data_IF_995892835247
#
_entry.id   IF_995892835247
#
_cell.length_a   1.000
_cell.length_b   1.000
_cell.length_c   1.000
_cell.angle_alpha   90.00
_cell.angle_beta   90.00
_cell.angle_gamma   90.00
#
_symmetry.space_group_name_H-M   'P 1'
#
loop_
_entity.id
_entity.type
_entity.pdbx_description
1 polymer ?
#
# COMPACT_ATOMS: atom_id res chain seq x y z
N UNK A 1 -24.37 0.29 -0.92
CA UNK A 1 -26.11 0.38 -0.97
C UNK A 1 -26.52 -0.14 0.76
N UNK A 2 -25.81 0.25 1.26
CA UNK A 2 -26.08 0.02 2.98
C UNK A 2 -26.90 1.51 3.43
N UNK A 3 -25.96 2.71 3.15
CA UNK A 3 -26.43 3.87 3.61
C UNK A 3 -28.34 4.02 3.54
N UNK A 4 -29.19 3.47 2.55
CA UNK A 4 -29.88 3.70 2.73
C UNK A 4 -30.61 3.16 3.83
N UNK A 5 -30.37 2.02 4.16
CA UNK A 5 -31.44 1.36 5.26
C UNK A 5 -31.34 2.32 6.72
N UNK A 6 -29.77 2.76 7.09
CA UNK A 6 -29.49 3.36 8.18
C UNK A 6 -30.01 4.46 8.43
N UNK A 7 -30.70 5.33 6.83
CA UNK A 7 -30.77 6.62 7.09
C UNK A 7 -32.19 6.70 7.67
N UNK A 8 -33.07 5.79 7.58
CA UNK A 8 -34.12 5.64 8.47
C UNK A 8 -34.35 6.32 9.56
N UNK A 9 -33.26 6.10 10.82
CA UNK A 9 -33.31 6.54 12.15
C UNK A 9 -33.20 8.05 11.84
N UNK A 10 -32.61 8.80 11.09
CA UNK A 10 -32.08 10.01 10.94
C UNK A 10 -32.83 10.77 10.24
N UNK A 11 -33.03 12.27 10.63
CA UNK A 11 -33.63 13.46 10.26
C UNK A 11 -32.20 14.10 9.78
N UNK A 12 -31.69 14.67 8.54
CA UNK A 12 -30.82 15.90 8.35
C UNK A 12 -31.48 17.07 8.61
N UNK A 13 -32.75 17.76 8.67
CA UNK A 13 -32.99 18.86 8.69
C UNK A 13 -33.13 19.33 10.64
N UNK A 14 -32.40 18.72 11.32
CA UNK A 14 -31.95 19.06 12.74
C UNK A 14 -32.53 18.83 13.78
N UNK A 15 -34.12 18.32 13.45
CA UNK A 15 -35.21 17.77 14.41
C UNK A 15 -34.89 16.01 14.43
N UNK A 16 -34.94 16.18 16.12
CA UNK A 16 -34.53 14.95 16.81
C UNK A 16 -33.58 14.79 17.57
N UNK A 17 -32.62 13.73 17.86
CA UNK A 17 -31.75 13.36 19.05
C UNK A 17 -30.70 13.67 19.00
N UNK A 18 -29.31 14.09 19.77
CA UNK A 18 -28.20 13.34 19.33
C UNK A 18 -28.18 12.00 19.69
N UNK A 19 -27.08 11.43 19.87
CA UNK A 19 -26.82 9.81 19.94
C UNK A 19 -26.42 10.14 21.90
N UNK A 20 -26.07 11.33 22.42
CA UNK A 20 -26.32 11.13 23.89
C UNK A 20 -27.24 11.74 24.41
N UNK A 21 -28.27 12.35 23.66
CA UNK A 21 -29.60 12.79 24.33
C UNK A 21 -30.71 11.17 24.27
N UNK A 22 -30.29 10.76 22.80
CA UNK A 22 -31.18 9.21 22.78
C UNK A 22 -30.54 8.13 23.93
N UNK A 23 -28.91 7.87 23.82
CA UNK A 23 -28.91 7.22 24.95
C UNK A 23 -29.40 7.73 26.60
N UNK A 24 -29.34 8.76 26.83
CA UNK A 24 -29.73 9.15 28.33
C UNK A 24 -31.72 9.07 28.09
N UNK A 25 -32.35 8.61 27.43
CA UNK A 25 -33.83 8.68 27.28
C UNK A 25 -33.40 7.49 27.30
N UNK A 26 -32.91 6.57 26.59
CA UNK A 26 -32.94 4.70 26.67
C UNK A 26 -32.65 4.58 28.08
N UNK A 27 -31.45 4.99 28.94
CA UNK A 27 -31.66 4.58 30.17
C UNK A 27 -32.69 5.45 31.40
N UNK A 28 -33.22 6.29 30.89
CA UNK A 28 -34.45 6.55 31.97
C UNK A 28 -35.38 5.79 31.57
N UNK A 29 -35.75 5.31 30.21
CA UNK A 29 -37.08 4.50 30.05
C UNK A 29 -36.79 2.97 30.93
N UNK A 30 -35.67 2.73 30.91
CA UNK A 30 -34.66 1.86 32.05
C UNK A 30 -35.16 1.92 33.20
N UNK A 31 -35.19 2.88 33.68
CA UNK A 31 -35.60 2.96 35.51
C UNK A 31 -36.84 2.96 35.27
N UNK A 32 -37.77 3.66 34.55
CA UNK A 32 -39.05 3.84 34.20
C UNK A 32 -39.51 2.10 34.28
N UNK A 33 -39.00 1.43 33.75
CA UNK A 33 -39.46 -0.04 33.73
C UNK A 33 -38.91 -0.95 34.67
N UNK A 34 -38.14 -0.58 35.39
CA UNK A 34 -37.55 -1.11 36.55
C UNK A 34 -38.60 -1.00 37.87
N UNK A 35 -39.14 0.56 37.82
CA UNK A 35 -40.13 0.79 38.96
C UNK A 35 -41.13 -0.15 38.43
N UNK A 36 -41.55 -0.10 37.46
CA UNK A 36 -43.21 -0.86 36.63
C UNK A 36 -42.52 -2.35 37.15
N UNK A 37 -41.52 -2.95 36.88
CA UNK A 37 -41.51 -4.17 37.41
C UNK A 37 -40.95 -4.50 38.76
N UNK A 38 -40.83 -3.62 39.24
CA UNK A 38 -40.89 -3.96 40.69
C UNK A 38 -42.13 -3.89 41.36
N UNK A 39 -42.97 -3.34 41.49
CA UNK A 39 -44.23 -3.07 41.46
C UNK A 39 -45.09 -4.28 41.44
N UNK A 40 -44.80 -4.82 40.02
CA UNK A 40 -45.16 -5.79 39.71
C UNK A 40 -45.00 -7.53 40.07
N UNK A 41 -43.70 -7.13 40.64
CA UNK A 41 -43.11 -8.25 41.14
C UNK A 41 -43.25 -8.76 42.75
N UNK A 42 -43.92 -7.89 43.36
CA UNK A 42 -44.20 -7.40 44.20
C UNK A 42 -45.92 -7.52 44.86
N UNK A 43 -46.73 -7.92 43.86
CA UNK A 43 -47.96 -8.05 44.08
C UNK A 43 -48.54 -9.06 44.32
N UNK A 44 -48.75 -9.67 45.65
CA UNK A 44 -49.65 -10.93 46.09
C UNK A 44 -51.02 -10.51 46.73
N UNK A 45 -51.55 -11.52 46.42
CA UNK A 45 -53.05 -11.34 46.44
C UNK A 45 -53.61 -11.71 47.78
N UNK A 46 -52.82 -11.67 48.70
CA UNK A 46 -53.33 -12.13 49.84
C UNK A 46 -52.67 -11.42 51.13
N UNK A 47 -53.32 -11.24 51.66
CA UNK A 47 -52.74 -10.46 53.21
C UNK A 47 -52.17 -11.67 54.19
N UNK A 48 -50.65 -11.36 54.95
CA UNK A 48 -50.79 -11.87 55.37
C UNK A 48 -50.35 -11.75 57.21
N UNK A 49 -51.14 -11.91 57.86
CA UNK A 49 -51.19 -11.39 59.26
C UNK A 49 -50.30 -12.47 60.63
N UNK A 50 -49.66 -12.46 61.52
CA UNK A 50 -49.52 -12.95 62.69
C UNK A 50 -49.90 -12.06 63.76
N UNK A 51 -50.57 -13.31 64.95
CA UNK A 51 -50.83 -13.17 66.14
C UNK A 51 -50.05 -13.97 67.09
N UNK A 52 -49.68 -13.69 68.18
CA UNK A 52 -49.54 -14.73 69.84
C UNK A 52 -51.08 -15.41 70.16
N UNK A 53 -50.95 -16.38 70.12
CA UNK A 53 -52.45 -16.43 71.09
C UNK A 53 -51.99 -16.29 72.33
N UNK A 54 -53.69 -15.72 72.49
CA UNK A 54 -53.92 -15.02 73.89
C UNK A 54 -53.69 -13.04 73.47
N UNK A 55 -53.31 -12.35 72.63
CA UNK A 55 -53.19 -11.73 72.70
C UNK A 55 -53.98 -11.22 71.34
N UNK A 56 -54.71 -10.00 71.40
CA UNK A 56 -55.95 -9.33 70.07
C UNK A 56 -55.30 -8.53 69.13
N UNK A 57 -53.41 -7.96 68.94
CA UNK A 57 -53.57 -7.79 68.21
C UNK A 57 -52.87 -8.37 66.93
N UNK A 58 -52.59 -7.87 65.70
CA UNK A 58 -52.53 -9.08 64.84
C UNK A 58 -51.50 -7.72 63.93
N UNK A 59 -49.80 -8.13 63.61
CA UNK A 59 -49.32 -7.73 62.65
C UNK A 59 -49.25 -7.83 61.07
N UNK A 60 -49.61 -7.01 60.28
CA UNK A 60 -49.80 -7.55 59.33
C UNK A 60 -47.87 -7.94 58.86
N UNK A 61 -47.93 -8.75 58.45
CA UNK A 61 -46.29 -8.89 57.69
C UNK A 61 -46.14 -8.66 56.30
N UNK A 62 -47.43 -9.05 55.19
CA UNK A 62 -47.74 -8.52 53.93
C UNK A 62 -48.79 -8.22 53.72
N UNK A 63 -48.73 -6.86 52.61
CA UNK A 63 -50.28 -6.26 52.45
C UNK A 63 -50.47 -6.89 51.13
N UNK A 64 -51.74 -7.59 51.12
CA UNK A 64 -52.13 -8.14 49.81
C UNK A 64 -52.27 -6.55 48.79
N UNK A 65 -52.79 -6.96 47.69
CA UNK A 65 -52.66 -6.38 46.47
C UNK A 65 -54.51 -5.87 46.53
N UNK A 66 -54.49 -4.57 46.66
CA UNK A 66 -56.04 -4.13 45.93
C UNK A 66 -56.51 -4.41 44.35
N UNK A 67 -57.80 -4.01 44.69
CA UNK A 67 -58.53 -3.94 42.75
C UNK A 67 -57.64 -3.42 41.87
N UNK A 68 -57.70 -2.16 42.62
CA UNK A 68 -56.94 -0.72 41.82
C UNK A 68 -55.59 -1.36 41.47
N UNK A 69 -54.98 -1.71 42.26
CA UNK A 69 -53.66 -2.68 41.52
C UNK A 69 -53.80 -3.90 40.71
N UNK A 70 -54.63 -4.34 40.83
CA UNK A 70 -54.66 -5.61 39.78
C UNK A 70 -55.21 -5.03 38.35
N UNK A 71 -56.21 -4.37 38.22
CA UNK A 71 -56.53 -4.00 37.84
C UNK A 71 -55.99 -2.61 36.53
N UNK A 72 -54.73 -2.62 37.29
CA UNK A 72 -53.53 -1.01 36.86
C UNK A 72 -52.61 -2.31 36.36
N UNK A 73 -52.51 -3.47 36.13
CA UNK A 73 -51.14 -4.36 35.65
C UNK A 73 -51.21 -4.02 34.09
N UNK A 74 -52.15 -4.34 33.56
CA UNK A 74 -52.37 -4.54 32.62
C UNK A 74 -52.23 -2.98 31.64
N UNK A 75 -52.13 -1.90 32.24
CA UNK A 75 -51.44 -0.28 31.79
C UNK A 75 -50.41 -0.77 32.29
N UNK A 76 -49.57 -1.00 33.12
CA UNK A 76 -47.99 -1.28 33.30
C UNK A 76 -47.39 -1.92 32.58
N UNK A 77 -48.20 -3.31 32.16
CA UNK A 77 -47.77 -3.80 30.87
C UNK A 77 -47.30 -3.75 29.73
N UNK A 78 -48.52 -2.61 29.27
CA UNK A 78 -48.50 -2.13 28.04
C UNK A 78 -47.29 -0.84 27.78
N UNK A 79 -47.21 -0.08 29.20
CA UNK A 79 -46.46 0.77 29.24
C UNK A 79 -44.78 0.32 28.87
N UNK A 80 -44.37 -0.65 29.64
CA UNK A 80 -43.35 -1.09 29.86
C UNK A 80 -42.90 -1.77 28.65
N UNK A 81 -43.71 -2.19 28.03
CA UNK A 81 -43.62 -2.90 26.07
C UNK A 81 -43.27 -1.50 25.39
N UNK A 82 -44.06 -0.79 25.22
CA UNK A 82 -43.49 0.50 24.90
C UNK A 82 -42.25 1.07 25.13
N UNK A 83 -41.99 1.64 26.33
CA UNK A 83 -40.83 2.17 27.04
C UNK A 83 -39.73 0.94 26.46
N UNK A 84 -39.58 -0.37 26.49
CA UNK A 84 -38.53 -1.47 25.67
C UNK A 84 -38.53 -1.39 24.25
N UNK A 85 -39.56 -1.06 23.50
CA UNK A 85 -39.53 -0.48 22.23
C UNK A 85 -39.18 0.68 21.82
N UNK A 86 -39.25 1.80 22.64
CA UNK A 86 -38.24 3.09 22.59
C UNK A 86 -36.74 2.75 22.88
N UNK A 87 -36.65 1.98 23.69
CA UNK A 87 -35.06 1.60 23.97
C UNK A 87 -34.36 0.93 22.91
N UNK A 88 -35.15 -0.02 22.45
CA UNK A 88 -34.70 -0.96 21.05
C UNK A 88 -34.45 0.39 19.74
N UNK A 89 -35.27 0.56 19.12
CA UNK A 89 -34.97 1.89 18.28
C UNK A 89 -34.34 2.77 18.87
N UNK A 90 -34.17 2.91 19.70
CA UNK A 90 -32.54 4.51 19.97
C UNK A 90 -31.42 4.02 20.38
N UNK A 91 -31.41 2.24 20.70
CA UNK A 91 -29.95 1.62 20.58
C UNK A 91 -29.93 1.06 19.46
N UNK A 92 -30.40 1.27 18.48
CA UNK A 92 -30.20 0.61 16.89
C UNK A 92 -30.22 1.96 16.33
N UNK A 93 -30.76 2.76 16.54
CA UNK A 93 -29.88 4.57 15.97
C UNK A 93 -28.90 4.88 16.19
N UNK A 94 -28.59 4.47 17.60
CA UNK A 94 -27.06 4.60 17.81
C UNK A 94 -25.99 3.92 16.39
N UNK A 95 -26.13 2.74 17.02
CA UNK A 95 -25.47 1.41 16.08
C UNK A 95 -25.32 1.79 14.50
N UNK A 96 -26.46 2.51 13.66
CA UNK A 96 -26.56 2.69 12.48
C UNK A 96 -25.93 3.78 12.40
N UNK A 97 -25.63 4.98 13.09
CA UNK A 97 -24.57 5.72 13.08
C UNK A 97 -23.61 5.40 12.80
N UNK A 98 -22.97 4.68 13.66
CA UNK A 98 -21.33 4.23 14.24
C UNK A 98 -21.31 3.61 12.70
N UNK A 99 -22.00 2.56 12.02
CA UNK A 99 -21.66 1.66 10.79
C UNK A 99 -21.81 2.74 9.78
N UNK A 100 -22.61 4.05 10.07
CA UNK A 100 -22.40 4.79 8.47
C UNK A 100 -21.36 5.60 8.79
N UNK A 101 -20.17 5.61 10.09
CA UNK A 101 -18.99 6.48 10.60
C UNK A 101 -18.05 5.49 9.81
N UNK A 102 -18.37 4.28 10.29
CA UNK A 102 -17.36 3.18 9.11
C UNK A 102 -17.23 3.04 8.20
N UNK A 103 -18.37 2.72 7.36
CA UNK A 103 -18.30 3.07 5.97
C UNK A 103 -17.75 3.87 5.19
N UNK A 104 -18.01 5.22 5.90
CA UNK A 104 -17.57 6.57 5.52
C UNK A 104 -16.06 7.02 5.43
N UNK A 105 -15.53 6.04 6.74
CA UNK A 105 -14.22 5.83 6.85
C UNK A 105 -12.87 4.93 5.62
N UNK A 106 -14.15 3.92 5.63
CA UNK A 106 -13.61 2.46 5.15
C UNK A 106 -13.40 3.11 3.30
N UNK A 107 -13.92 4.43 3.01
CA UNK A 107 -13.85 4.62 1.37
C UNK A 107 -12.46 4.58 0.53
N UNK A 108 -12.44 4.09 0.13
CA UNK A 108 -10.70 3.46 -0.62
C UNK A 108 -10.75 4.58 -1.79
N UNK A 109 -9.56 5.07 -2.07
CA UNK A 109 -8.77 6.08 -3.64
C UNK A 109 -9.65 5.94 -4.90
N UNK A 110 -10.09 4.54 -4.95
CA UNK A 110 -10.66 4.04 -6.08
C UNK A 110 -12.02 4.30 -6.43
N UNK A 111 -12.73 4.18 -4.85
CA UNK A 111 -13.93 4.34 -5.17
C UNK A 111 -14.12 6.04 -4.99
N UNK A 112 -13.92 7.08 -3.99
CA UNK A 112 -13.73 8.11 -4.67
C UNK A 112 -13.41 8.86 -5.34
N UNK A 113 -12.32 8.59 -6.44
CA UNK A 113 -11.72 8.47 -7.93
C UNK A 113 -12.75 8.65 -8.74
N UNK A 114 -13.51 7.16 -8.95
CA UNK A 114 -14.85 6.88 -9.42
C UNK A 114 -15.91 7.89 -9.32
N UNK A 115 -16.45 8.21 -7.92
CA UNK A 115 -17.34 9.04 -7.44
C UNK A 115 -17.78 10.63 -7.95
N UNK A 116 -15.81 10.80 -8.40
CA UNK A 116 -15.85 12.13 -8.52
C UNK A 116 -15.39 11.95 -9.94
N UNK A 117 -15.66 11.19 -10.84
CA UNK A 117 -15.46 11.28 -12.21
C UNK A 117 -14.12 11.32 -12.62
N UNK A 118 -12.88 10.85 -11.36
CA UNK A 118 -11.38 11.37 -11.59
C UNK A 118 -10.69 9.79 -12.14
N UNK A 119 -10.18 10.03 -13.42
CA UNK A 119 -9.07 9.06 -13.92
C UNK A 119 -7.70 8.86 -12.94
N UNK A 120 -7.60 8.10 -12.43
CA UNK A 120 -6.07 7.32 -11.85
C UNK A 120 -5.21 7.25 -12.86
N UNK A 121 -4.23 8.13 -12.85
CA UNK A 121 -2.90 7.86 -13.48
C UNK A 121 -2.56 6.11 -12.75
N UNK A 122 -1.92 5.73 -14.24
CA UNK A 122 -0.82 4.19 -13.57
C UNK A 122 0.37 5.06 -13.27
N UNK A 123 0.79 4.04 -12.57
CA UNK A 123 2.19 4.39 -11.74
C UNK A 123 2.85 4.14 -13.26
N UNK A 124 3.95 5.01 -13.23
CA UNK A 124 5.19 5.15 -14.32
C UNK A 124 6.00 3.42 -14.58
N UNK A 125 5.79 3.32 -15.71
CA UNK A 125 6.57 2.18 -16.20
C UNK A 125 8.57 2.53 -15.91
N UNK A 126 9.55 1.71 -14.99
CA UNK A 126 10.82 2.22 -15.47
C UNK A 126 11.42 2.44 -16.43
N UNK A 127 11.46 1.84 -17.87
CA UNK A 127 11.99 2.04 -19.07
C UNK A 127 12.77 1.12 -18.77
N UNK A 128 13.02 0.84 -20.22
CA UNK A 128 14.84 -0.32 -20.29
C UNK A 128 15.30 0.29 -20.64
N UNK A 129 16.62 0.37 -20.55
CA UNK A 129 18.10 1.39 -21.20
C UNK A 129 18.08 0.17 -22.46
N UNK A 130 18.97 0.89 -23.55
CA UNK A 130 19.92 0.20 -24.69
C UNK A 130 20.71 -0.79 -23.71
N UNK A 131 20.69 -1.97 -24.59
CA UNK A 131 21.76 -3.11 -24.56
C UNK A 131 23.07 -2.49 -25.61
N UNK A 132 24.72 -2.87 -25.13
CA UNK A 132 25.18 -3.17 -26.36
C UNK A 132 24.84 -4.04 -27.41
N UNK A 133 24.29 -4.74 -27.43
CA UNK A 133 23.70 -5.39 -29.21
C UNK A 133 22.47 -4.46 -29.51
N UNK A 134 21.84 -3.80 -29.00
CA UNK A 134 20.61 -2.55 -29.50
C UNK A 134 21.86 -1.35 -29.68
N UNK A 135 22.81 -1.34 -29.53
CA UNK A 135 23.88 0.06 -30.12
C UNK A 135 24.17 -0.49 -31.04
N UNK A 136 24.83 -1.96 -31.56
CA UNK A 136 25.51 -2.69 -32.47
C UNK A 136 24.60 -2.90 -33.71
N UNK A 137 23.16 -2.79 -33.37
CA UNK A 137 22.49 -3.37 -33.91
C UNK A 137 21.28 -1.82 -34.58
N UNK A 138 21.74 -0.56 -33.92
CA UNK A 138 21.31 0.82 -34.50
C UNK A 138 22.61 1.01 -35.69
N UNK A 139 23.63 1.07 -35.56
CA UNK A 139 24.72 0.98 -36.18
C UNK A 139 24.46 1.01 -37.99
N UNK A 140 24.50 1.93 -38.88
CA UNK A 140 24.67 1.39 -40.17
C UNK A 140 25.70 0.20 -40.65
N UNK A 141 25.35 -0.04 -42.13
CA UNK A 141 25.29 -1.65 -42.30
C UNK A 141 27.33 -1.99 -42.28
N UNK A 142 27.36 -0.15 -42.79
CA UNK A 142 29.80 -0.08 -43.47
C UNK A 142 29.96 0.16 -41.57
N UNK A 143 29.25 1.08 -40.67
CA UNK A 143 30.00 1.14 -39.71
C UNK A 143 29.50 0.18 -38.71
N UNK A 144 28.92 -0.89 -38.82
CA UNK A 144 28.89 -2.22 -38.37
C UNK A 144 29.90 -3.64 -38.82
N UNK A 145 29.75 -3.54 -40.10
CA UNK A 145 30.73 -4.02 -40.91
C UNK A 145 32.17 -3.47 -40.79
N UNK A 146 32.64 -2.18 -40.56
CA UNK A 146 33.98 -1.51 -40.40
C UNK A 146 34.41 -1.75 -38.79
N UNK A 147 33.19 -2.00 -37.44
CA UNK A 147 33.69 -2.90 -36.82
C UNK A 147 34.25 -4.29 -36.66
N UNK A 148 33.55 -5.02 -36.83
CA UNK A 148 33.80 -6.65 -37.52
C UNK A 148 35.25 -6.71 -37.66
N UNK A 149 35.51 -5.84 -39.00
CA UNK A 149 37.03 -5.43 -39.60
C UNK A 149 37.74 -5.33 -38.91
N UNK A 150 37.76 -4.29 -38.24
CA UNK A 150 39.05 -3.77 -37.17
C UNK A 150 39.22 -5.10 -35.69
N UNK A 151 38.38 -5.67 -35.59
CA UNK A 151 38.02 -6.80 -34.73
C UNK A 151 39.08 -7.77 -35.45
N UNK A 152 38.95 -8.03 -36.22
CA UNK A 152 39.32 -9.46 -37.07
C UNK A 152 40.83 -9.00 -37.45
N UNK A 153 40.96 -7.81 -38.04
CA UNK A 153 42.32 -7.27 -38.30
C UNK A 153 43.51 -7.24 -37.01
N UNK A 154 42.76 -6.70 -36.30
CA UNK A 154 43.63 -6.63 -34.86
C UNK A 154 43.64 -7.95 -34.12
N UNK A 155 42.89 -9.01 -34.08
CA UNK A 155 42.87 -10.42 -33.73
C UNK A 155 43.89 -11.09 -34.71
N UNK A 156 43.59 -11.29 -35.92
CA UNK A 156 45.00 -11.83 -37.28
C UNK A 156 46.17 -11.50 -37.04
N UNK A 157 46.14 -9.91 -36.85
CA UNK A 157 47.81 -9.62 -36.35
C UNK A 157 48.71 -9.64 -35.24
N UNK A 158 47.85 -9.56 -34.25
CA UNK A 158 48.18 -9.16 -32.94
C UNK A 158 48.17 -11.04 -32.68
N UNK A 159 47.56 -12.25 -33.35
CA UNK A 159 48.15 -13.41 -33.27
C UNK A 159 49.23 -13.72 -33.73
N UNK A 160 50.15 -13.26 -34.29
CA UNK A 160 51.22 -13.26 -35.72
C UNK A 160 52.37 -12.94 -34.67
N UNK A 161 52.26 -11.74 -34.49
CA UNK A 161 53.30 -10.65 -33.69
C UNK A 161 53.44 -10.67 -32.33
N UNK A 162 52.53 -10.85 -31.51
CA UNK A 162 52.93 -11.10 -30.37
C UNK A 162 53.48 -12.70 -29.35
N UNK A 163 54.06 -12.58 -28.51
CA UNK A 163 55.00 -13.63 -28.38
C UNK A 163 54.06 -14.80 -28.09
N UNK A 164 54.48 -15.94 -28.72
CA UNK A 164 54.12 -16.96 -29.29
C UNK A 164 53.62 -17.10 -30.05
N UNK A 165 53.42 -16.29 -31.09
CA UNK A 165 52.64 -15.89 -32.63
C UNK A 165 54.06 -16.46 -33.58
N UNK A 166 53.60 -17.11 -34.92
CA UNK A 166 54.57 -17.56 -35.66
C UNK A 166 55.49 -16.92 -36.27
N UNK A 167 54.78 -15.87 -36.35
CA UNK A 167 55.88 -14.62 -36.93
C UNK A 167 56.68 -14.08 -35.83
N UNK A 168 56.88 -13.72 -34.47
CA UNK A 168 57.66 -12.98 -33.78
C UNK A 168 58.57 -14.49 -33.11
N UNK A 169 58.03 -15.12 -33.23
CA UNK A 169 58.75 -16.47 -32.89
C UNK A 169 60.28 -16.58 -34.44
N UNK A 170 59.40 -16.95 -35.34
CA UNK A 170 60.36 -16.67 -36.69
C UNK A 170 61.40 -15.35 -36.20
N UNK A 171 61.40 -14.35 -36.03
CA UNK A 171 61.98 -13.14 -35.65
C UNK A 171 62.98 -13.36 -34.87
N UNK A 172 62.46 -13.73 -33.34
CA UNK A 172 63.39 -14.48 -32.37
C UNK A 172 64.33 -15.46 -33.09
N UNK A 173 64.09 -16.60 -33.69
CA UNK A 173 64.59 -17.01 -33.87
C UNK A 173 66.15 -16.80 -34.62
N UNK A 174 65.43 -15.97 -35.86
CA UNK A 174 66.78 -14.95 -36.80
C UNK A 174 67.42 -14.10 -36.15
N UNK A 175 67.32 -13.63 -35.22
CA UNK A 175 67.86 -12.87 -34.42
C UNK A 175 69.12 -13.73 -33.58
N UNK A 176 68.51 -14.76 -33.20
CA UNK A 176 69.64 -15.39 -32.31
C UNK A 176 70.23 -16.38 -33.27
N UNK A 177 69.97 -16.74 -34.78
CA UNK A 177 70.84 -17.35 -35.33
C UNK A 177 71.75 -16.09 -35.89
N UNK A 178 71.83 -15.20 -36.03
CA UNK A 178 72.41 -13.90 -36.19
C UNK A 178 73.95 -14.25 -35.19
N UNK A 179 73.34 -14.18 -34.22
CA UNK A 179 74.09 -14.59 -32.58
C UNK A 179 75.00 -16.09 -32.58
N UNK A 180 74.23 -17.04 -33.15
CA UNK A 180 74.78 -18.18 -33.38
C UNK A 180 74.98 -19.10 -34.53
N UNK A 181 75.72 -18.39 -35.47
CA UNK A 181 75.52 -19.33 -36.52
C UNK A 181 75.76 -20.51 -36.34
N UNK A 182 76.65 -21.48 -35.88
CA UNK A 182 76.65 -22.55 -35.84
C UNK A 182 76.39 -23.57 -35.12
N UNK A 183 75.53 -24.59 -35.03
CA UNK A 183 75.43 -25.40 -33.79
C UNK A 183 76.15 -26.79 -34.66
N UNK A 184 77.09 -27.29 -33.09
CA UNK A 184 77.46 -28.85 -33.26
C UNK A 184 76.85 -29.61 -32.34
N UNK A 185 76.95 -31.22 -33.41
CA UNK A 185 75.75 -32.08 -33.11
C UNK A 185 76.84 -33.15 -33.02
N UNK A 186 77.04 -34.32 -31.65
CA UNK A 186 78.00 -35.68 -31.71
C UNK A 186 79.21 -34.92 -30.85
N UNK A 187 79.91 -36.69 -31.37
CA UNK A 187 81.15 -36.12 -30.28
C UNK A 187 82.77 -37.19 -30.97
N UNK A 188 83.78 -36.24 -30.91
CA UNK A 188 84.51 -36.67 -31.89
C UNK A 188 85.13 -36.75 -32.99
N UNK A 189 84.58 -38.15 -33.37
CA UNK A 189 85.28 -38.41 -35.27
C UNK A 189 83.90 -38.18 -36.32
N UNK A 190 82.75 -38.39 -35.23
CA UNK A 190 80.90 -38.40 -36.27
C UNK A 190 80.97 -37.02 -35.84
N UNK A 191 81.47 -35.81 -35.68
CA UNK A 191 80.77 -34.01 -35.41
C UNK A 191 80.36 -34.09 -36.70
N UNK A 192 79.36 -33.60 -36.30
CA UNK A 192 78.39 -32.39 -37.79
C UNK A 192 78.70 -31.01 -37.36
N UNK A 193 78.79 -29.94 -38.02
CA UNK A 193 78.59 -28.83 -38.04
C UNK A 193 77.17 -28.16 -38.66
N UNK A 194 76.24 -27.82 -38.12
CA UNK A 194 75.38 -26.87 -38.89
C UNK A 194 75.88 -25.50 -38.77
N UNK A 195 75.58 -25.19 -40.12
CA UNK A 195 75.57 -23.31 -40.75
C UNK A 195 74.42 -23.35 -40.75
N UNK A 196 73.99 -22.21 -40.11
CA UNK A 196 72.70 -21.53 -40.64
C UNK A 196 73.05 -20.05 -41.22
N UNK A 197 72.70 -19.75 -42.29
CA UNK A 197 72.15 -18.95 -43.69
C UNK A 197 71.23 -18.29 -43.54
N UNK A 198 70.91 -16.83 -43.07
CA UNK A 198 69.74 -16.42 -43.31
C UNK A 198 69.54 -15.97 -44.68
N UNK A 199 67.89 -16.19 -45.39
CA UNK A 199 67.63 -16.60 -46.67
C UNK A 199 66.64 -15.12 -46.80
N UNK A 200 66.92 -14.16 -45.73
CA UNK A 200 66.54 -13.00 -45.84
C UNK A 200 66.80 -11.78 -44.95
N UNK A 201 66.98 -10.69 -45.40
CA UNK A 201 67.56 -9.59 -45.11
C UNK A 201 66.96 -9.71 -43.18
N UNK A 202 67.43 -9.42 -42.28
CA UNK A 202 67.04 -8.82 -40.74
C UNK A 202 66.32 -7.48 -41.12
N UNK A 203 66.52 -6.58 -42.13
CA UNK A 203 65.95 -5.40 -41.93
C UNK A 203 64.90 -5.33 -42.93
N UNK A 204 64.51 -6.44 -43.42
CA UNK A 204 63.14 -6.67 -44.49
C UNK A 204 62.10 -7.05 -43.11
N UNK A 205 63.10 -8.25 -42.23
CA UNK A 205 62.11 -8.75 -41.42
C UNK A 205 61.55 -7.99 -40.14
N UNK A 206 62.44 -7.02 -39.67
CA UNK A 206 62.29 -5.71 -38.40
C UNK A 206 61.31 -4.79 -39.42
N UNK A 207 61.05 -4.05 -40.43
CA UNK A 207 60.48 -3.40 -41.05
C UNK A 207 58.93 -3.54 -41.19
N UNK A 208 59.01 -5.00 -41.36
CA UNK A 208 57.57 -5.95 -41.67
C UNK A 208 56.82 -6.28 -40.25
N UNK A 209 57.92 -6.72 -39.49
CA UNK A 209 57.12 -6.47 -38.12
C UNK A 209 56.89 -5.15 -37.81
N UNK A 210 57.41 -4.03 -37.96
CA UNK A 210 57.22 -2.82 -37.70
C UNK A 210 56.06 -2.06 -37.82
N UNK A 211 56.01 -2.44 -39.24
CA UNK A 211 54.90 -2.33 -39.82
C UNK A 211 53.58 -2.97 -39.77
N UNK A 212 53.43 -4.33 -39.12
CA UNK A 212 52.03 -5.04 -38.92
C UNK A 212 51.94 -4.73 -37.24
N UNK A 213 52.77 -4.10 -36.61
CA UNK A 213 52.79 -3.80 -35.50
C UNK A 213 52.11 -2.29 -34.98
N UNK A 214 52.41 -1.30 -36.06
CA UNK A 214 51.81 -0.66 -36.89
C UNK A 214 50.48 -0.31 -36.96
N UNK A 215 50.14 -1.19 -37.89
CA UNK A 215 48.64 -1.42 -38.46
C UNK A 215 47.89 -2.27 -37.41
N UNK A 216 48.13 -3.05 -36.25
CA UNK A 216 47.47 -3.63 -35.38
C UNK A 216 47.46 -2.14 -34.25
N UNK A 217 48.21 -1.75 -33.65
CA UNK A 217 48.24 -0.59 -33.08
C UNK A 217 46.94 0.29 -33.55
N UNK A 218 47.10 0.95 -34.67
CA UNK A 218 46.15 1.63 -35.10
C UNK A 218 44.15 0.83 -35.87
N UNK A 219 44.43 -0.39 -35.92
CA UNK A 219 43.15 -1.09 -36.00
C UNK A 219 42.49 -1.10 -34.24
N UNK A 220 43.77 -1.43 -33.63
CA UNK A 220 43.57 -2.06 -32.31
C UNK A 220 42.52 -0.11 -31.58
N UNK A 221 43.38 1.17 -31.85
CA UNK A 221 42.98 2.13 -31.23
C UNK A 221 41.54 2.76 -31.76
N UNK A 222 41.16 2.42 -33.28
CA UNK A 222 39.94 2.61 -33.72
C UNK A 222 38.82 1.63 -33.13
N UNK A 223 39.02 0.35 -32.89
CA UNK A 223 38.22 -0.48 -32.70
C UNK A 223 37.42 -0.42 -31.32
N UNK A 224 38.79 0.28 -29.95
CA UNK A 224 38.63 0.98 -28.88
C UNK A 224 37.83 1.83 -28.57
N UNK A 225 37.73 2.82 -29.73
CA UNK A 225 37.02 4.34 -30.04
C UNK A 225 35.41 3.67 -30.21
N UNK A 226 34.63 2.71 -30.85
CA UNK A 226 33.80 2.38 -31.19
C UNK A 226 33.14 1.50 -29.70
N UNK A 227 34.09 1.07 -29.33
CA UNK A 227 33.88 -0.07 -28.02
C UNK A 227 33.41 1.02 -26.98
N UNK A 228 34.74 2.13 -26.93
CA UNK A 228 33.94 3.32 -25.93
C UNK A 228 32.85 4.11 -26.31
N UNK A 229 32.78 4.72 -27.90
CA UNK A 229 31.40 4.92 -27.88
C UNK A 229 29.95 4.20 -27.86
N UNK A 230 30.12 2.62 -27.56
CA UNK A 230 29.03 1.71 -27.16
C UNK A 230 28.65 1.72 -25.68
N UNK A 231 29.71 2.14 -24.83
CA UNK A 231 29.93 1.68 -23.43
C UNK A 231 29.17 3.17 -22.97
N UNK A 232 29.65 4.36 -23.93
CA UNK A 232 28.95 5.76 -23.63
C UNK A 232 27.54 5.73 -23.61
N UNK A 233 26.90 5.38 -24.83
CA UNK A 233 25.56 5.33 -25.30
C UNK A 233 24.81 4.57 -24.05
N UNK A 234 25.59 3.15 -23.90
CA UNK A 234 24.44 2.64 -23.00
C UNK A 234 24.37 3.35 -21.38
N UNK A 235 25.73 3.76 -20.99
CA UNK A 235 25.56 5.07 -19.59
C UNK A 235 24.69 5.92 -19.63
N UNK A 236 24.63 6.79 -21.05
CA UNK A 236 23.69 7.69 -20.85
C UNK A 236 22.46 7.31 -21.39
N UNK A 237 21.95 5.79 -21.83
CA UNK A 237 20.84 5.34 -21.65
C UNK A 237 20.46 5.37 -20.88
N UNK A 238 21.06 4.25 -19.58
CA UNK A 238 21.12 4.18 -18.18
C UNK A 238 20.54 5.50 -17.57
N UNK A 239 21.04 6.11 -17.54
CA UNK A 239 20.94 7.70 -16.85
C UNK A 239 20.08 8.01 -17.23
N UNK A 240 19.45 8.67 -18.23
CA UNK A 240 18.28 8.92 -18.96
C UNK A 240 17.08 7.95 -18.18
N UNK A 241 17.45 6.60 -18.75
CA UNK A 241 16.08 6.12 -18.59
C UNK A 241 15.63 6.56 -16.69
N UNK A 242 17.09 6.17 -15.78
CA UNK A 242 16.71 6.05 -14.37
C UNK A 242 15.91 7.75 -14.28
N UNK A 243 16.82 9.01 -14.86
CA UNK A 243 16.45 10.49 -14.65
C UNK A 243 14.94 10.75 -14.93
N UNK A 244 14.19 9.71 -16.31
CA UNK A 244 12.66 10.89 -16.12
C UNK A 244 11.96 9.20 -15.33
N UNK A 245 12.37 8.20 -15.49
CA UNK A 245 11.53 7.87 -14.10
C UNK A 245 11.44 7.64 -12.59
N UNK A 246 13.05 8.54 -12.34
CA UNK A 246 12.79 9.56 -10.89
C UNK A 246 11.93 10.52 -11.06
N UNK A 247 11.54 11.42 -12.12
CA UNK A 247 10.75 12.70 -12.35
C UNK A 247 9.44 12.03 -12.73
N UNK A 248 9.10 11.09 -13.19
CA UNK A 248 7.85 10.60 -13.72
C UNK A 248 7.04 9.77 -12.10
N UNK A 249 7.62 9.57 -11.37
CA UNK A 249 7.66 8.65 -10.20
C UNK A 249 6.97 10.06 -9.00
N UNK A 250 8.09 10.88 -9.20
CA UNK A 250 7.94 11.94 -7.88
C UNK A 250 6.50 12.50 -8.93
N UNK A 251 5.95 13.12 -10.07
CA UNK A 251 4.87 13.61 -10.46
C UNK A 251 4.16 12.64 -10.16
N UNK A 252 3.90 11.81 -10.06
CA UNK A 252 2.82 10.62 -9.61
C UNK A 252 2.32 10.73 -8.49
N UNK A 253 3.76 9.92 -7.44
CA UNK A 253 3.67 10.70 -6.13
C UNK A 253 3.13 11.75 -5.83
N UNK A 254 3.55 13.06 -6.20
CA UNK A 254 2.80 14.20 -5.78
C UNK A 254 1.23 14.48 -6.17
N UNK A 255 1.06 13.63 -7.21
CA UNK A 255 -0.41 13.91 -8.00
C UNK A 255 -1.53 12.94 -7.30
N UNK A 256 -0.87 11.68 -6.27
CA UNK A 256 -1.43 10.60 -5.65
C UNK A 256 -1.79 11.18 -4.25
N UNK A 257 -0.47 12.07 -3.76
CA UNK A 257 -0.38 12.83 -2.46
C UNK A 257 -2.06 14.00 -1.99
N UNK A 258 -1.91 14.63 -3.48
CA UNK A 258 -2.94 15.60 -3.50
C UNK A 258 -4.02 15.08 -3.26
N UNK A 259 -4.65 13.83 -4.04
CA UNK A 259 -5.67 12.89 -4.31
C UNK A 259 -5.75 12.41 -3.00
N UNK A 260 -5.39 12.02 -1.89
CA UNK A 260 -5.03 10.93 -0.53
C UNK A 260 -5.28 12.79 0.44
N UNK A 261 -5.23 13.46 0.65
CA UNK A 261 -5.33 14.49 1.10
C UNK A 261 -7.03 15.18 0.70
N UNK A 262 -7.34 15.34 -0.58
CA UNK A 262 -8.99 15.47 -0.67
C UNK A 262 -9.61 14.43 -0.23
N UNK A 263 -9.46 13.28 -0.15
CA UNK A 263 -9.88 11.89 0.00
C UNK A 263 -10.62 11.79 1.85
N UNK A 264 -9.12 12.57 2.18
CA UNK A 264 -9.24 12.55 3.80
C UNK A 264 -9.82 13.99 4.43
N UNK A 265 -10.28 14.78 3.65
CA UNK A 265 -11.08 15.78 3.33
C UNK A 265 -12.34 15.46 3.70
N UNK A 266 -13.06 14.85 2.29
CA UNK A 266 -14.06 13.61 2.14
C UNK A 266 -14.66 13.28 3.44
N UNK A 267 -13.77 12.37 3.96
CA UNK A 267 -14.17 11.36 4.49
C UNK A 267 -14.41 12.25 5.98
N UNK A 268 -13.57 13.64 6.34
CA UNK A 268 -13.59 14.17 7.55
C UNK A 268 -15.15 14.99 7.08
N UNK A 269 -15.61 15.66 6.04
CA UNK A 269 -16.59 15.89 5.70
C UNK A 269 -17.92 15.01 5.76
N UNK A 270 -17.86 13.86 5.12
CA UNK A 270 -18.79 12.82 5.77
C UNK A 270 -19.09 12.44 7.15
N UNK A 271 -18.10 12.37 7.62
CA UNK A 271 -17.97 11.81 8.59
C UNK A 271 -19.21 12.95 9.88
N UNK A 272 -18.31 13.86 9.56
CA UNK A 272 -18.98 15.42 10.54
C UNK A 272 -20.91 15.28 9.85
N UNK A 273 -21.05 15.14 8.29
CA UNK A 273 -22.38 15.23 8.27
C UNK A 273 -23.09 14.33 9.02
N UNK A 274 -22.71 12.65 8.61
CA UNK A 274 -23.14 11.94 9.94
C UNK A 274 -23.42 12.11 11.32
N UNK A 275 -22.44 12.93 11.87
CA UNK A 275 -22.02 13.16 13.23
C UNK A 275 -23.46 13.81 13.79
N UNK A 276 -23.62 14.93 12.59
CA UNK A 276 -24.78 16.06 12.76
C UNK A 276 -26.26 15.47 12.46
N UNK A 277 -26.61 14.10 11.77
CA UNK A 277 -27.44 13.43 12.10
C UNK A 277 -28.59 13.65 13.30
N UNK A 278 -29.48 13.58 13.05
CA UNK A 278 -30.32 13.93 14.31
C UNK A 278 -31.37 12.45 14.32
N UNK A 279 -31.42 11.52 15.74
CA UNK A 279 -32.27 10.36 16.01
C UNK A 279 -33.94 10.95 15.56
N UNK A 280 -34.79 10.40 14.95
CA UNK A 280 -35.94 10.79 14.83
C UNK A 280 -37.14 9.64 15.58
N UNK A 281 -37.76 10.56 16.56
CA UNK A 281 -38.66 9.29 17.35
C UNK A 281 -39.92 8.95 16.47
N UNK A 282 -40.64 7.64 15.76
CA UNK A 282 -41.77 7.64 15.62
C UNK A 282 -43.13 8.20 16.00
N UNK A 283 -43.37 8.08 14.94
CA UNK A 283 -45.07 8.44 15.56
C UNK A 283 -45.47 7.98 16.63
N UNK A 284 -45.53 6.64 16.74
CA UNK A 284 -45.88 5.57 17.50
C UNK A 284 -45.66 5.39 18.83
N UNK A 285 -44.30 5.80 18.78
CA UNK A 285 -43.36 5.94 19.99
C UNK A 285 -43.45 7.28 20.57
N UNK A 286 -43.72 8.13 20.34
CA UNK A 286 -43.86 9.74 20.55
C UNK A 286 -44.57 9.27 22.26
N UNK A 287 -45.49 9.29 22.53
CA UNK A 287 -46.28 9.31 23.80
C UNK A 287 -45.58 8.88 24.83
N UNK A 288 -44.81 7.57 24.34
CA UNK A 288 -43.56 7.10 25.83
C UNK A 288 -42.82 7.56 25.82
N UNK A 289 -42.19 8.58 24.55
CA UNK A 289 -40.91 9.45 24.55
C UNK A 289 -41.16 10.76 25.43
N UNK A 290 -41.98 11.23 25.31
CA UNK A 290 -42.75 12.49 26.15
C UNK A 290 -42.76 12.20 27.67
N UNK A 291 -43.35 10.74 27.90
CA UNK A 291 -43.47 10.50 29.51
C UNK A 291 -42.20 9.91 30.10
N UNK A 292 -41.29 9.45 29.84
CA UNK A 292 -39.85 8.93 29.56
C UNK A 292 -39.32 10.15 30.02
N UNK A 293 -39.04 11.30 28.95
CA UNK A 293 -38.35 12.55 28.82
C UNK A 293 -38.66 13.65 29.98
N UNK A 294 -40.04 13.53 30.93
CA UNK A 294 -40.50 14.42 31.89
C UNK A 294 -39.79 13.87 33.08
N UNK A 295 -39.86 12.40 33.29
CA UNK A 295 -38.59 11.91 34.32
C UNK A 295 -37.42 12.78 34.43
N UNK A 296 -36.75 12.71 33.28
CA UNK A 296 -35.38 13.57 33.34
C UNK A 296 -35.56 14.84 34.01
N UNK A 297 -36.82 15.80 33.98
CA UNK A 297 -37.12 17.00 34.18
C UNK A 297 -37.36 17.28 35.58
N UNK A 298 -37.86 16.45 36.38
CA UNK A 298 -38.19 16.17 37.64
C UNK A 298 -36.92 16.23 38.05
N UNK A 299 -35.96 15.00 37.79
CA UNK A 299 -34.69 14.88 38.42
C UNK A 299 -34.04 16.13 38.77
N UNK A 300 -33.38 16.82 37.72
CA UNK A 300 -33.03 18.13 37.83
C UNK A 300 -33.28 19.14 38.55
N UNK A 301 -34.84 19.20 38.75
CA UNK A 301 -35.42 20.62 39.47
C UNK A 301 -34.84 19.92 41.19
N UNK A 302 -34.82 18.95 41.37
CA UNK A 302 -34.05 18.13 42.58
C UNK A 302 -32.93 18.20 43.11
N UNK A 303 -32.21 18.80 42.12
CA UNK A 303 -30.30 18.81 42.30
C UNK A 303 -30.13 19.97 42.77
N UNK A 304 -30.73 21.21 42.87
CA UNK A 304 -29.89 22.51 42.99
C UNK A 304 -30.86 22.87 44.32
N UNK A 305 -30.02 22.63 45.24
CA UNK A 305 -30.49 22.81 47.07
C UNK A 305 -30.01 21.63 48.02
N UNK A 306 -28.58 21.62 47.52
CA UNK A 306 -27.57 20.92 49.06
C UNK A 306 -26.57 21.42 49.08
#
# INVERSE_FOLDING_TARGET
MFMKKDMIFFSPDGDGLTSTSANHIANMAKEMIRNFDSTIANLVFYTTEVSLIGVDSRNVLQQGATDADVLSVAGKLRIIAQAKSLIAWLREAIKARERLITEAESLTLEEYAKEKGITLEKEPDAGTPITEDDYYASLSLDERNRYYELETLAAVIGEEIHPGGHFAEARASLTERFSKPHDVKGDGRDTLIYTFIPSVSETIVEDTYFSLQKQYREAQARLNSIKYDCRKAVMESEVRVKTEYAEAIKRYNAERQLLEAELAKDIRKRVKEIADYRIVIPASLKNIYDDVSRLGKKNNDTGVNQ
#
